data_IF_102583156917
#
_entry.id   IF_102583156917
#
_cell.length_a   1.000
_cell.length_b   1.000
_cell.length_c   1.000
_cell.angle_alpha   90.00
_cell.angle_beta   90.00
_cell.angle_gamma   90.00
#
_symmetry.space_group_name_H-M   'P 1'
#
loop_
_entity.id
_entity.type
_entity.pdbx_description
1 polymer ?
#
# COMPACT_ATOMS: atom_id res chain seq x y z
N UNK A 1 -12.91 -22.26 -3.06
CA UNK A 1 -14.51 -21.68 -3.24
C UNK A 1 -13.97 -20.00 -1.90
N UNK A 2 -14.77 -19.07 -2.98
CA UNK A 2 -14.57 -17.78 -2.18
C UNK A 2 -15.68 -17.31 -2.28
N UNK A 3 -16.06 -16.91 -0.94
CA UNK A 3 -16.90 -15.79 -0.76
C UNK A 3 -16.69 -14.09 -0.09
N UNK A 4 -17.84 -13.51 -0.18
CA UNK A 4 -17.75 -11.99 0.47
C UNK A 4 -19.05 -11.79 0.47
N UNK A 5 -19.08 -11.13 1.93
CA UNK A 5 -20.54 -10.87 2.31
C UNK A 5 -21.49 -11.63 2.47
N UNK A 6 -21.09 -13.39 3.07
CA UNK A 6 -21.66 -14.61 2.94
C UNK A 6 -22.49 -15.22 1.32
N UNK A 7 -21.82 -14.39 0.53
CA UNK A 7 -22.15 -14.28 -0.89
C UNK A 7 -21.29 -15.52 -1.80
N UNK A 8 -21.26 -16.11 -2.45
CA UNK A 8 -20.81 -16.96 -3.66
C UNK A 8 -20.17 -16.27 -4.54
N UNK A 9 -18.88 -16.10 -4.90
CA UNK A 9 -18.35 -15.06 -5.73
C UNK A 9 -18.72 -15.51 -7.28
N UNK A 10 -18.81 -16.63 -7.33
CA UNK A 10 -18.99 -17.16 -8.63
C UNK A 10 -20.38 -16.95 -8.92
N UNK A 11 -21.25 -17.36 -7.68
CA UNK A 11 -22.75 -17.32 -8.47
C UNK A 11 -23.56 -16.12 -8.08
N UNK A 12 -23.33 -15.51 -6.93
CA UNK A 12 -23.69 -14.00 -7.32
C UNK A 12 -22.47 -13.04 -7.49
N UNK A 13 -21.58 -13.08 -8.76
CA UNK A 13 -21.31 -11.95 -9.02
C UNK A 13 -21.12 -10.73 -9.14
N UNK A 14 -22.53 -10.23 -9.72
CA UNK A 14 -23.29 -9.32 -10.06
C UNK A 14 -23.61 -8.53 -8.51
N UNK A 15 -24.18 -9.63 -7.78
CA UNK A 15 -24.35 -8.59 -6.06
C UNK A 15 -22.63 -8.21 -5.60
N UNK A 16 -21.67 -9.16 -5.60
CA UNK A 16 -20.48 -8.92 -5.17
C UNK A 16 -20.08 -7.95 -5.45
N UNK A 17 -19.73 -7.95 -6.97
CA UNK A 17 -19.06 -6.54 -7.89
C UNK A 17 -19.98 -5.22 -7.73
N UNK A 18 -21.47 -4.96 -7.34
CA UNK A 18 -21.46 -3.61 -6.50
C UNK A 18 -21.15 -3.45 -5.15
N UNK A 19 -20.57 -4.15 -4.21
CA UNK A 19 -20.03 -4.39 -2.84
C UNK A 19 -18.76 -4.34 -2.66
N UNK A 20 -17.86 -4.16 -3.93
CA UNK A 20 -16.62 -4.02 -3.75
C UNK A 20 -16.12 -3.02 -4.78
N UNK A 21 -15.19 -2.12 -4.27
CA UNK A 21 -14.37 -1.55 -5.13
C UNK A 21 -12.73 -2.22 -5.18
N UNK A 22 -12.67 -2.27 -6.91
CA UNK A 22 -11.63 -3.07 -7.20
C UNK A 22 -10.49 -2.43 -7.91
N UNK A 23 -9.07 -2.54 -7.87
CA UNK A 23 -8.21 -1.80 -8.24
C UNK A 23 -7.08 -3.16 -8.60
N UNK A 24 -7.56 -3.90 -10.56
CA UNK A 24 -6.17 -4.91 -10.99
C UNK A 24 -4.64 -4.57 -10.80
N UNK A 25 -3.55 -4.96 -10.79
CA UNK A 25 -2.17 -4.50 -10.90
C UNK A 25 -2.26 -4.28 -12.42
N UNK A 26 -2.76 -4.79 -13.53
CA UNK A 26 -3.46 -4.28 -14.90
C UNK A 26 -4.51 -3.46 -15.19
N UNK A 27 -4.45 -2.40 -15.45
CA UNK A 27 -5.87 -1.51 -15.72
C UNK A 27 -6.27 -1.69 -17.48
N UNK A 28 -7.05 -2.37 -17.85
CA UNK A 28 -7.80 -2.38 -19.57
C UNK A 28 -8.05 -0.74 -19.53
N UNK A 29 -7.74 -0.16 -19.63
CA UNK A 29 -8.57 1.40 -20.46
C UNK A 29 -8.81 1.39 -21.56
N UNK A 30 -9.70 2.30 -21.89
CA UNK A 30 -10.04 2.94 -23.48
C UNK A 30 -8.98 3.87 -23.67
N UNK A 31 -8.41 3.32 -24.66
CA UNK A 31 -7.27 4.94 -24.67
C UNK A 31 -7.91 6.05 -25.46
N UNK A 32 -8.76 6.08 -26.42
CA UNK A 32 -9.51 7.07 -27.19
C UNK A 32 -10.24 8.73 -25.67
N UNK A 33 -10.65 7.62 -24.94
CA UNK A 33 -11.52 8.31 -23.50
C UNK A 33 -10.52 9.29 -23.06
N UNK A 34 -10.63 10.30 -22.41
CA UNK A 34 -10.36 10.93 -21.55
C UNK A 34 -10.41 10.37 -20.14
N UNK A 35 -10.02 11.04 -19.16
CA UNK A 35 -9.71 10.20 -17.83
C UNK A 35 -11.17 10.49 -16.87
N UNK A 36 -11.64 11.89 -17.48
CA UNK A 36 -12.88 12.33 -16.50
C UNK A 36 -14.07 11.01 -17.39
N UNK A 37 -14.06 11.06 -19.05
CA UNK A 37 -14.83 10.08 -20.08
C UNK A 37 -15.05 8.67 -19.73
N UNK A 38 -13.83 8.45 -18.83
CA UNK A 38 -13.43 6.86 -18.70
C UNK A 38 -14.19 6.67 -17.14
N UNK A 39 -13.93 7.52 -16.03
CA UNK A 39 -14.65 7.34 -14.72
C UNK A 39 -16.05 7.84 -14.62
N UNK A 40 -16.84 8.55 -15.71
CA UNK A 40 -18.25 8.82 -16.48
C UNK A 40 -18.54 7.58 -16.86
N UNK A 41 -18.33 6.89 -17.77
CA UNK A 41 -18.35 5.59 -18.13
C UNK A 41 -18.53 4.48 -17.09
N UNK A 42 -17.25 4.22 -16.22
CA UNK A 42 -17.28 3.34 -15.34
C UNK A 42 -18.47 3.05 -14.00
N UNK A 43 -18.83 4.78 -13.92
CA UNK A 43 -19.62 5.30 -12.72
C UNK A 43 -21.31 4.73 -13.28
N UNK A 44 -21.51 4.79 -14.82
CA UNK A 44 -22.79 4.48 -15.28
C UNK A 44 -22.95 2.91 -15.18
N UNK A 45 -21.48 2.36 -15.79
CA UNK A 45 -21.87 0.68 -15.58
C UNK A 45 -22.11 0.43 -13.75
N UNK A 46 -21.49 0.72 -12.94
CA UNK A 46 -22.02 0.32 -11.70
C UNK A 46 -23.07 1.15 -11.33
N UNK A 47 -24.09 2.19 -12.17
CA UNK A 47 -25.30 2.10 -11.93
C UNK A 47 -25.08 3.63 -10.90
N UNK A 48 -24.28 4.53 -10.54
CA UNK A 48 -23.65 5.27 -9.89
C UNK A 48 -24.72 7.07 -10.45
N UNK A 49 -25.35 7.51 -9.22
CA UNK A 49 -25.92 9.08 -9.66
C UNK A 49 -24.93 9.99 -9.23
N UNK A 50 -24.70 9.54 -8.22
CA UNK A 50 -23.55 10.76 -8.09
C UNK A 50 -22.39 10.29 -7.97
N UNK A 51 -21.70 11.76 -8.57
CA UNK A 51 -19.83 11.70 -8.35
C UNK A 51 -18.91 12.55 -7.41
N UNK A 52 -19.77 12.70 -6.29
CA UNK A 52 -19.10 13.64 -5.36
C UNK A 52 -17.55 13.41 -4.87
N UNK A 53 -17.62 12.14 -4.70
CA UNK A 53 -16.80 11.27 -4.32
C UNK A 53 -15.35 10.90 -5.11
N UNK A 54 -16.38 10.70 -6.69
CA UNK A 54 -14.97 10.74 -7.41
C UNK A 54 -14.29 12.19 -8.20
N UNK A 55 -15.25 13.53 -7.70
CA UNK A 55 -14.52 14.47 -7.89
C UNK A 55 -13.61 15.20 -6.52
N UNK A 56 -13.91 14.79 -5.17
CA UNK A 56 -13.27 15.06 -4.56
C UNK A 56 -11.65 14.07 -4.06
N UNK A 57 -11.68 12.55 -4.89
CA UNK A 57 -10.53 12.09 -5.19
C UNK A 57 -9.68 12.27 -5.89
N UNK A 58 -10.52 12.77 -7.31
CA UNK A 58 -9.42 13.83 -8.06
C UNK A 58 -8.46 14.90 -8.02
N UNK A 59 -8.98 15.69 -7.33
CA UNK A 59 -8.72 16.66 -6.02
C UNK A 59 -7.10 16.01 -5.42
N UNK A 60 -7.81 15.46 -4.80
CA UNK A 60 -7.08 14.58 -3.34
C UNK A 60 -5.42 13.92 -4.32
N UNK A 61 -6.13 13.22 -5.25
CA UNK A 61 -5.01 12.62 -6.22
C UNK A 61 -3.90 13.79 -6.86
N UNK A 62 -4.70 14.98 -6.82
CA UNK A 62 -4.15 15.92 -8.26
C UNK A 62 -3.95 15.59 -9.83
N UNK A 63 -5.15 14.63 -10.11
CA UNK A 63 -5.10 14.78 -11.47
C UNK A 63 -5.82 15.39 -12.32
N UNK A 64 -5.01 15.60 -13.85
CA UNK A 64 -6.31 16.22 -14.48
C UNK A 64 -6.64 15.41 -15.45
N UNK A 65 -8.07 15.18 -15.13
CA UNK A 65 -8.81 14.08 -15.96
C UNK A 65 -9.16 14.41 -17.12
N UNK A 66 -8.77 15.64 -17.81
CA UNK A 66 -9.62 16.33 -19.53
C UNK A 66 -8.33 15.17 -20.22
N UNK A 67 -7.07 14.75 -19.60
CA UNK A 67 -5.92 14.33 -20.48
C UNK A 67 -6.65 12.91 -21.45
N UNK A 68 -6.64 12.61 -23.00
CA UNK A 68 -6.76 11.21 -23.28
C UNK A 68 -6.05 10.55 -22.65
N UNK A 69 -6.51 9.02 -22.20
CA UNK A 69 -5.86 7.94 -21.31
C UNK A 69 -4.52 7.63 -22.04
N UNK A 70 -4.42 7.50 -23.50
CA UNK A 70 -3.02 7.14 -24.11
C UNK A 70 -1.95 8.17 -24.53
N UNK A 71 -2.12 9.20 -23.61
CA UNK A 71 -0.92 10.37 -23.36
C UNK A 71 -0.86 10.62 -22.05
N UNK A 72 -1.59 9.38 -21.16
CA UNK A 72 -1.26 10.04 -19.37
C UNK A 72 -0.22 8.80 -19.25
N UNK A 73 0.71 9.14 -18.19
CA UNK A 73 1.98 8.53 -17.55
C UNK A 73 1.35 7.24 -16.90
N UNK A 74 2.23 6.46 -16.63
CA UNK A 74 1.69 5.26 -15.51
C UNK A 74 1.40 5.70 -14.49
N UNK A 75 1.70 6.58 -13.89
CA UNK A 75 1.12 6.86 -12.79
C UNK A 75 -0.17 7.76 -12.51
N UNK A 76 -0.87 8.79 -13.75
CA UNK A 76 -1.75 9.34 -13.88
C UNK A 76 -2.41 8.04 -14.53
N UNK A 77 -2.65 6.87 -14.91
CA UNK A 77 -3.47 5.72 -15.41
C UNK A 77 -3.70 5.06 -13.89
N UNK A 78 -2.72 5.22 -12.75
CA UNK A 78 -2.68 4.66 -11.99
C UNK A 78 -3.84 5.40 -10.61
N UNK A 79 -4.23 6.92 -10.88
CA UNK A 79 -4.58 7.47 -10.43
C UNK A 79 -5.96 7.56 -10.70
N UNK A 80 -6.17 7.31 -11.75
CA UNK A 80 -7.70 6.72 -12.33
C UNK A 80 -8.50 5.89 -12.09
N UNK A 81 -7.02 4.75 -11.88
CA UNK A 81 -8.03 3.39 -11.40
C UNK A 81 -7.99 3.64 -9.84
N UNK A 82 -7.59 3.67 -9.14
CA UNK A 82 -7.93 4.22 -7.87
C UNK A 82 -9.07 5.06 -7.78
N UNK A 83 -8.97 6.56 -8.47
CA UNK A 83 -10.92 6.92 -7.94
C UNK A 83 -11.67 5.45 -8.60
N UNK A 84 -11.70 5.05 -9.67
CA UNK A 84 -12.50 4.21 -9.93
C UNK A 84 -12.75 2.87 -8.70
N UNK A 85 -11.66 2.78 -8.10
CA UNK A 85 -11.64 1.93 -7.22
C UNK A 85 -12.60 2.42 -5.73
N UNK A 86 -12.55 3.31 -5.33
CA UNK A 86 -13.19 3.97 -4.12
C UNK A 86 -14.34 4.49 -4.52
N UNK A 87 -14.66 5.65 -5.87
CA UNK A 87 -15.45 6.16 -5.71
C UNK A 87 -16.77 5.90 -5.46
N UNK A 88 -17.46 4.46 -5.79
CA UNK A 88 -18.68 3.81 -5.45
C UNK A 88 -18.72 3.62 -3.82
N UNK A 89 -17.80 4.03 -2.61
CA UNK A 89 -17.62 4.37 -1.31
C UNK A 89 -18.40 3.17 -0.80
N UNK A 90 -17.80 1.70 -1.44
CA UNK A 90 -18.05 0.50 -0.97
C UNK A 90 -17.58 -0.18 0.30
N UNK A 91 -18.00 -1.04 0.80
CA UNK A 91 -17.54 -1.42 2.27
C UNK A 91 -16.14 -2.56 2.35
N UNK A 92 -16.41 -3.27 0.97
CA UNK A 92 -14.54 -3.69 0.53
C UNK A 92 -14.06 -3.24 -0.46
N UNK A 93 -12.56 -3.18 -0.53
CA UNK A 93 -11.94 -2.82 -1.22
C UNK A 93 -10.83 -3.86 -1.41
N UNK A 94 -10.35 -4.33 -2.62
CA UNK A 94 -9.54 -5.52 -3.48
C UNK A 94 -8.67 -4.42 -4.04
N UNK A 95 -7.23 -4.24 -3.79
CA UNK A 95 -6.41 -3.60 -4.14
C UNK A 95 -5.21 -4.26 -4.67
N UNK A 96 -4.97 -3.99 -6.02
CA UNK A 96 -3.63 -5.02 -6.43
C UNK A 96 -2.40 -3.66 -6.88
N UNK A 97 -1.46 -4.34 -5.84
CA UNK A 97 -0.19 -3.09 -6.27
C UNK A 97 -0.53 -1.78 -6.00
N UNK A 98 -1.43 -1.46 -5.22
CA UNK A 98 -1.90 0.10 -6.08
C UNK A 98 -1.24 0.96 -5.95
N UNK A 99 0.09 1.09 -5.20
CA UNK A 99 0.82 2.65 -5.29
C UNK A 99 1.85 2.27 -6.41
N UNK A 100 1.71 1.69 -7.12
CA UNK A 100 2.85 0.79 -8.78
C UNK A 100 2.68 2.58 -9.69
N UNK A 101 3.89 3.00 -9.88
CA UNK A 101 4.22 3.74 -10.73
C UNK A 101 3.74 5.37 -10.09
N UNK A 102 3.37 5.53 -8.89
CA UNK A 102 2.81 6.71 -7.95
C UNK A 102 4.34 6.81 -7.38
N UNK A 103 4.68 8.78 -7.41
CA UNK A 103 5.74 8.93 -6.52
C UNK A 103 5.73 8.82 -5.16
N UNK A 104 6.91 9.13 -4.80
CA UNK A 104 6.37 9.43 -3.20
C UNK A 104 5.78 9.94 -2.57
N UNK A 105 5.48 10.97 -2.92
CA UNK A 105 4.32 12.31 -2.58
C UNK A 105 2.85 11.52 -2.66
N UNK A 106 2.62 10.96 -3.62
CA UNK A 106 1.13 10.40 -3.87
C UNK A 106 1.09 8.92 -2.77
N UNK A 107 2.36 8.17 -2.98
CA UNK A 107 2.13 7.05 -2.25
C UNK A 107 1.79 7.24 -0.79
N UNK A 108 2.52 8.10 -0.36
CA UNK A 108 2.12 9.13 0.75
C UNK A 108 0.79 9.35 1.26
N UNK A 109 0.34 10.10 -0.01
CA UNK A 109 -1.27 10.35 0.33
C UNK A 109 -2.06 8.76 0.07
N UNK A 110 -1.91 8.02 -0.95
CA UNK A 110 -2.52 6.83 -0.91
C UNK A 110 -2.32 6.39 0.75
N UNK A 111 -1.03 6.06 1.68
CA UNK A 111 -1.31 5.79 3.12
C UNK A 111 -2.24 6.22 3.53
N UNK A 112 -2.42 7.60 3.50
CA UNK A 112 -3.80 8.71 4.21
C UNK A 112 -4.95 8.31 3.90
N UNK A 113 -4.94 8.34 2.48
CA UNK A 113 -6.47 7.92 2.10
C UNK A 113 -6.77 6.08 2.45
N UNK A 114 -5.73 5.20 2.72
CA UNK A 114 -6.43 4.04 2.91
C UNK A 114 -6.63 3.94 4.84
N UNK A 115 -5.75 4.44 5.59
CA UNK A 115 -6.27 5.08 6.77
C UNK A 115 -7.76 5.26 7.47
N UNK A 116 -7.96 6.64 6.49
CA UNK A 116 -9.32 7.24 6.49
C UNK A 116 -10.25 5.98 5.77
N UNK A 117 -9.89 5.61 4.62
CA UNK A 117 -11.26 4.49 4.94
C UNK A 117 -11.29 3.04 5.21
N UNK A 118 -9.86 2.97 6.26
CA UNK A 118 -10.23 2.32 7.57
C UNK A 118 -11.24 2.60 8.43
N UNK A 119 -10.82 3.73 8.75
CA UNK A 119 -11.27 4.40 10.15
C UNK A 119 -12.56 4.47 9.63
N UNK A 120 -13.43 4.70 8.67
CA UNK A 120 -14.82 4.26 7.83
C UNK A 120 -15.07 2.96 8.17
N UNK A 121 -14.70 2.08 8.57
CA UNK A 121 -14.96 0.85 8.89
C UNK A 121 -14.58 -0.07 7.70
N UNK A 122 -14.35 0.26 6.36
CA UNK A 122 -13.77 -0.57 5.74
C UNK A 122 -12.99 -2.10 5.23
N UNK A 123 -13.74 -3.07 5.09
CA UNK A 123 -12.24 -3.93 4.90
C UNK A 123 -11.55 -3.56 3.59
N UNK A 124 -10.10 -4.26 3.54
CA UNK A 124 -9.53 -3.65 2.45
C UNK A 124 -8.26 -5.03 2.95
N UNK A 125 -8.10 -5.44 1.41
CA UNK A 125 -7.48 -6.53 0.62
C UNK A 125 -6.48 -5.96 -0.30
N UNK A 126 -5.39 -5.64 0.13
CA UNK A 126 -4.17 -5.27 -0.58
C UNK A 126 -2.88 -6.21 -1.28
N UNK A 127 -2.54 -6.22 -2.00
CA UNK A 127 -1.27 -6.75 -2.02
C UNK A 127 -0.46 -5.95 -2.24
N UNK A 128 1.20 -5.62 -1.56
CA UNK A 128 2.29 -4.94 -2.22
C UNK A 128 3.66 -5.73 -1.86
N UNK A 129 4.76 -5.13 -2.56
CA UNK A 129 5.98 -5.65 -2.37
C UNK A 129 6.60 -4.33 -1.60
N UNK A 130 6.13 -3.09 -0.99
CA UNK A 130 6.37 -1.92 -0.57
C UNK A 130 6.47 -2.04 1.45
N UNK A 131 7.02 -3.01 2.01
CA UNK A 131 6.85 -3.13 3.54
C UNK A 131 6.31 -1.99 4.38
N UNK A 132 6.92 -0.81 3.84
CA UNK A 132 6.62 0.27 4.14
C UNK A 132 4.97 0.39 4.59
N UNK A 133 4.46 0.78 3.20
CA UNK A 133 3.67 0.76 2.68
C UNK A 133 2.24 -0.28 3.87
N UNK A 134 2.54 -1.90 3.44
CA UNK A 134 2.25 -2.56 4.48
C UNK A 134 2.06 -2.05 5.70
N UNK A 135 2.95 -2.05 6.38
CA UNK A 135 3.53 -1.68 7.74
C UNK A 135 2.72 -0.13 8.42
N UNK A 136 2.26 0.32 7.57
CA UNK A 136 1.85 1.60 7.68
C UNK A 136 0.04 1.63 7.52
N UNK A 137 -0.32 0.48 6.75
CA UNK A 137 -1.84 0.29 6.56
C UNK A 137 -2.35 -0.65 7.11
N UNK A 138 -1.87 -2.01 6.93
CA UNK A 138 -1.94 -3.12 7.73
C UNK A 138 -2.34 -3.32 8.55
N UNK A 139 -3.60 -3.94 9.00
CA UNK A 139 -3.14 -5.06 10.77
C UNK A 139 -2.76 -6.70 10.77
N UNK A 140 -3.22 -6.84 9.43
CA UNK A 140 -2.35 -8.55 9.54
C UNK A 140 -1.95 -8.69 7.59
N UNK A 141 -0.98 -9.48 8.27
CA UNK A 141 -0.18 -9.68 7.13
C UNK A 141 -0.01 -11.09 6.29
N UNK A 142 0.03 -11.42 5.32
CA UNK A 142 0.17 -13.09 5.18
C UNK A 142 1.28 -12.81 3.66
N UNK A 143 2.86 -13.22 4.21
CA UNK A 143 3.33 -13.43 3.23
C UNK A 143 3.22 -14.57 2.60
N UNK A 144 3.89 -14.00 1.11
CA UNK A 144 3.58 -15.82 0.42
C UNK A 144 5.12 -15.73 -0.46
N UNK A 145 5.83 -16.82 -0.82
CA UNK A 145 7.22 -17.13 -1.00
C UNK A 145 6.96 -18.24 -1.91
N UNK A 146 7.44 -18.35 -3.12
CA UNK A 146 7.27 -19.92 -4.17
C UNK A 146 6.06 -20.17 -3.68
N UNK A 147 4.74 -19.89 -4.61
CA UNK A 147 3.44 -20.11 -4.07
C UNK A 147 2.82 -20.77 -3.06
N UNK A 148 3.51 -20.13 -1.36
CA UNK A 148 3.53 -21.01 -0.52
C UNK A 148 3.37 -19.77 0.80
N UNK A 149 2.79 -20.19 1.66
CA UNK A 149 2.01 -18.80 2.73
C UNK A 149 3.67 -19.18 3.68
N UNK A 150 4.19 -18.53 3.72
CA UNK A 150 5.38 -18.47 4.86
C UNK A 150 5.04 -17.71 6.14
N UNK A 151 4.34 -16.98 6.23
CA UNK A 151 3.72 -16.29 7.31
C UNK A 151 2.54 -15.66 7.36
N UNK A 152 1.71 -15.25 8.47
CA UNK A 152 0.48 -14.70 8.54
C UNK A 152 0.17 -15.21 9.76
N UNK A 153 0.42 -12.88 9.98
CA UNK A 153 0.54 -12.39 11.20
C UNK A 153 -0.32 -11.50 11.80
N UNK A 154 0.15 -10.46 12.86
CA UNK A 154 -0.30 -9.48 13.42
C UNK A 154 1.00 -8.82 12.94
N UNK A 155 0.50 -7.61 12.27
CA UNK A 155 1.50 -6.40 11.34
C UNK A 155 2.69 -6.22 13.02
N UNK A 156 2.18 -5.64 14.08
CA UNK A 156 2.61 -5.99 15.35
C UNK A 156 3.37 -6.81 15.74
N UNK A 157 3.22 -7.83 15.32
CA UNK A 157 4.17 -8.92 15.94
C UNK A 157 5.25 -9.11 14.82
N UNK A 158 4.94 -8.74 13.71
CA UNK A 158 6.59 -8.72 12.66
C UNK A 158 7.29 -7.54 12.74
N UNK A 159 6.67 -6.05 13.05
CA UNK A 159 7.23 -4.79 13.94
C UNK A 159 8.07 -5.38 15.22
N UNK A 160 7.60 -6.10 15.89
CA UNK A 160 8.46 -6.34 17.30
C UNK A 160 9.71 -7.42 17.37
N UNK A 161 9.39 -8.39 16.21
CA UNK A 161 10.24 -9.50 15.84
C UNK A 161 11.33 -8.59 14.91
N UNK A 162 11.26 -7.86 13.95
CA UNK A 162 12.61 -7.28 13.09
C UNK A 162 13.68 -6.93 13.93
N UNK A 163 14.43 -7.51 13.25
CA UNK A 163 16.23 -7.36 13.40
C UNK A 163 16.69 -6.46 12.50
N UNK A 164 16.69 -5.34 12.97
CA UNK A 164 17.59 -4.08 12.28
C UNK A 164 18.85 -4.54 12.39
N UNK A 165 19.76 -4.25 11.47
CA UNK A 165 20.99 -4.15 11.38
C UNK A 165 21.54 -2.27 11.30
N UNK A 166 22.51 -2.33 11.51
CA UNK A 166 23.45 -1.02 12.37
C UNK A 166 24.52 -1.26 12.02
N UNK A 167 24.84 -0.50 11.10
CA UNK A 167 26.22 0.21 10.69
C UNK A 167 26.88 1.42 11.06
N UNK A 168 27.69 1.25 12.06
CA UNK A 168 27.93 2.52 13.06
C UNK A 168 29.72 3.25 12.60
N UNK A 169 29.90 4.20 12.31
CA UNK A 169 31.05 4.71 11.43
C UNK A 169 31.76 5.69 12.73
N UNK A 170 32.54 5.41 13.66
CA UNK A 170 33.40 6.10 14.42
C UNK A 170 34.46 7.02 13.52
N UNK A 171 34.67 8.45 14.12
CA UNK A 171 35.84 8.85 13.80
C UNK A 171 37.21 8.52 13.97
N UNK A 172 37.53 7.48 15.23
CA UNK A 172 38.47 6.95 15.61
C UNK A 172 38.35 5.29 16.06
N UNK A 173 39.37 4.41 16.47
CA UNK A 173 39.36 3.18 16.56
C UNK A 173 38.61 3.17 17.59
N UNK A 174 39.38 3.52 18.57
CA UNK A 174 39.30 3.49 20.01
C UNK A 174 37.81 3.77 20.50
N UNK A 175 37.05 4.54 19.89
CA UNK A 175 35.65 4.68 20.27
C UNK A 175 34.83 3.93 19.89
N UNK A 176 35.24 2.90 18.38
CA UNK A 176 34.58 2.34 17.98
C UNK A 176 34.63 0.48 18.93
N UNK A 177 36.54 -0.11 19.30
CA UNK A 177 36.43 -0.32 20.47
C UNK A 177 35.22 -0.20 21.72
N UNK A 178 35.39 1.20 22.21
CA UNK A 178 34.91 0.97 22.88
C UNK A 178 33.26 0.65 23.26
N UNK A 179 32.46 1.46 21.89
CA UNK A 179 30.91 0.77 21.93
C UNK A 179 30.68 -0.62 21.93
N UNK A 180 31.68 -1.27 20.69
CA UNK A 180 31.77 -2.68 20.26
C UNK A 180 31.58 -3.28 21.80
N UNK A 181 32.80 -2.94 22.83
CA UNK A 181 32.60 -3.81 24.14
C UNK A 181 31.43 -3.58 25.29
N UNK A 182 30.18 -2.84 24.30
CA UNK A 182 28.73 -2.50 25.13
C UNK A 182 27.69 -3.54 24.16
N UNK A 183 28.24 -4.13 22.88
CA UNK A 183 27.34 -4.86 22.64
C UNK A 183 28.13 -6.58 22.10
N UNK A 184 27.81 -7.58 22.99
CA UNK A 184 28.84 -8.61 22.79
C UNK A 184 28.37 -9.24 21.74
N UNK A 185 27.40 -8.95 20.99
CA UNK A 185 26.82 -9.99 19.50
C UNK A 185 27.38 -8.91 18.21
N UNK A 186 28.12 -7.46 18.61
CA UNK A 186 28.59 -6.81 17.25
C UNK A 186 29.81 -7.52 16.77
N UNK A 187 30.20 -7.01 15.38
CA UNK A 187 31.17 -7.15 14.75
C UNK A 187 31.78 -6.00 14.41
N UNK A 188 33.21 -5.77 14.29
CA UNK A 188 33.52 -4.67 14.01
C UNK A 188 34.83 -4.98 12.93
N UNK A 189 34.79 -3.97 12.39
CA UNK A 189 35.47 -3.70 11.33
C UNK A 189 36.99 -2.32 11.36
N UNK A 190 37.91 -2.21 11.11
CA UNK A 190 38.42 -1.06 11.88
C UNK A 190 37.97 0.07 13.03
N UNK A 191 37.05 1.36 12.04
CA UNK A 191 36.01 2.07 13.18
C UNK A 191 35.21 1.89 13.03
N UNK A 192 34.29 1.10 12.44
CA UNK A 192 32.68 0.76 12.03
C UNK A 192 32.45 -0.73 13.01
N UNK A 193 31.39 -0.30 13.25
CA UNK A 193 30.77 -1.46 14.05
C UNK A 193 29.61 -1.73 13.97
N UNK A 194 29.22 -3.41 13.02
CA UNK A 194 28.32 -3.93 12.84
C UNK A 194 27.56 -4.16 13.88
N UNK A 195 26.04 -3.64 14.24
CA UNK A 195 25.13 -5.15 15.19
C UNK A 195 23.79 -4.88 14.38
N UNK A 196 23.01 -5.99 15.09
CA UNK A 196 21.47 -6.66 15.21
C UNK A 196 21.18 -6.74 16.51
N UNK A 197 19.63 -5.61 16.09
CA UNK A 197 19.50 -5.05 17.21
C UNK A 197 17.90 -5.43 16.74
N UNK A 198 17.03 -6.02 18.48
CA UNK A 198 15.49 -6.09 17.98
C UNK A 198 14.94 -4.82 18.64
N UNK A 199 14.18 -4.05 18.31
CA UNK A 199 13.46 -2.83 18.49
C UNK A 199 14.32 -2.07 19.83
N UNK A 200 15.18 -1.95 19.83
CA UNK A 200 16.48 -1.46 20.90
C UNK A 200 16.93 0.38 20.34
N UNK A 201 16.49 0.61 19.50
CA UNK A 201 17.37 2.54 18.64
C UNK A 201 17.41 3.42 19.90
N UNK A 202 15.99 3.53 20.70
CA UNK A 202 16.48 4.26 22.02
C UNK A 202 17.64 3.81 22.85
N UNK A 203 18.07 2.76 23.18
CA UNK A 203 19.54 2.66 24.14
C UNK A 203 20.48 2.91 23.00
N UNK A 204 20.89 3.07 21.96
CA UNK A 204 21.75 3.28 21.14
C UNK A 204 22.24 4.94 21.38
N UNK A 205 21.44 5.50 21.58
CA UNK A 205 21.25 7.41 21.70
C UNK A 205 21.67 8.33 22.58
N UNK A 206 21.79 6.75 24.07
CA UNK A 206 21.94 7.67 25.41
C UNK A 206 23.37 7.27 25.22
#
# INVERSE_FOLDING_TARGET
>A
RAQILNMDCFRNASCVQMKVGYLPGEIAFMDNMSGKEFIEFMAKMKKMKDLTYARELTEYLEIDTQVKIKKMSKGMKQKIGLIIAFMQNVPILILDEPTTGLDPIMQNKFVELIKREKDAGKTILMSSHIFEEVENTCDRVVMIKDGKIVADEDIHKIKNNRVKHYEITFSDIKSAENFQGLYSDSQRRENTVFLSLKNQVDELIK
#
